data_IF_929889464059
#
_entry.id   IF_929889464059
#
_cell.length_a   1.000
_cell.length_b   1.000
_cell.length_c   1.000
_cell.angle_alpha   90.00
_cell.angle_beta   90.00
_cell.angle_gamma   90.00
#
_symmetry.space_group_name_H-M   'P 1'
#
loop_
_entity.id
_entity.type
_entity.pdbx_description
1 polymer ?
#
# COMPACT_ATOMS: atom_id res chain seq x y z
N UNK A 1 67.19 34.97 -20.09
CA UNK A 1 67.34 33.47 -19.84
C UNK A 1 66.36 32.72 -19.73
N UNK A 2 65.51 32.30 -20.78
CA UNK A 2 64.39 31.08 -20.32
C UNK A 2 64.38 30.18 -21.46
N UNK A 3 64.40 29.22 -21.06
CA UNK A 3 64.19 27.79 -21.91
C UNK A 3 62.63 26.87 -21.82
N UNK A 4 62.56 27.26 -22.63
CA UNK A 4 61.37 26.07 -22.66
C UNK A 4 61.39 24.89 -22.95
N UNK A 5 61.24 23.94 -22.16
CA UNK A 5 61.49 22.06 -22.56
C UNK A 5 59.82 22.12 -23.49
N UNK A 6 60.38 21.60 -24.76
CA UNK A 6 59.53 20.69 -25.27
C UNK A 6 58.77 19.59 -25.03
N UNK A 7 57.94 19.24 -24.42
CA UNK A 7 57.08 17.91 -24.04
C UNK A 7 57.12 16.69 -25.40
N UNK A 8 58.19 15.54 -25.43
CA UNK A 8 57.86 14.93 -26.57
C UNK A 8 56.95 14.28 -26.62
N UNK A 9 55.94 13.96 -27.99
CA UNK A 9 55.02 13.36 -28.40
C UNK A 9 54.93 11.86 -28.25
N UNK A 10 55.12 11.04 -27.61
CA UNK A 10 55.12 9.82 -27.31
C UNK A 10 54.54 8.94 -26.63
N UNK A 11 53.72 9.61 -25.31
CA UNK A 11 53.03 9.03 -24.62
C UNK A 11 51.65 8.82 -25.00
N UNK A 12 51.12 9.75 -25.77
CA UNK A 12 49.73 9.77 -26.31
C UNK A 12 49.48 8.70 -27.26
N UNK A 13 50.49 8.03 -28.11
CA UNK A 13 50.08 7.94 -29.21
C UNK A 13 50.32 5.83 -28.68
N UNK A 14 50.68 5.52 -27.46
CA UNK A 14 50.88 4.51 -26.96
C UNK A 14 49.31 4.25 -25.90
N UNK A 15 49.09 5.25 -25.42
CA UNK A 15 47.55 4.77 -24.78
C UNK A 15 46.67 5.03 -25.34
N UNK A 16 46.38 5.59 -26.23
CA UNK A 16 45.31 5.72 -27.67
C UNK A 16 45.29 4.20 -28.32
N UNK A 17 45.97 3.10 -28.44
CA UNK A 17 46.29 1.83 -28.86
C UNK A 17 45.67 1.00 -27.81
N UNK A 18 46.07 1.24 -26.29
CA UNK A 18 45.81 0.15 -25.43
C UNK A 18 44.62 0.29 -25.27
N UNK A 19 43.98 2.07 -25.45
CA UNK A 19 42.24 1.98 -25.48
C UNK A 19 41.38 1.16 -26.48
N UNK A 20 42.26 1.37 -27.56
CA UNK A 20 41.62 0.34 -28.71
C UNK A 20 41.16 -0.86 -28.77
N UNK A 21 42.66 -1.38 -28.24
CA UNK A 21 42.42 -2.91 -27.38
C UNK A 21 41.83 -3.36 -26.61
N UNK A 22 41.57 -2.30 -25.80
CA UNK A 22 40.67 -2.83 -24.25
C UNK A 22 38.99 -2.89 -25.21
N UNK A 23 39.04 -1.72 -25.81
CA UNK A 23 37.34 -1.61 -26.60
C UNK A 23 37.30 -2.87 -27.36
N UNK A 24 38.34 -3.32 -28.21
CA UNK A 24 38.10 -4.68 -29.33
C UNK A 24 37.78 -6.02 -28.62
N UNK A 25 38.74 -5.78 -27.29
CA UNK A 25 38.46 -6.85 -26.31
C UNK A 25 36.95 -7.05 -25.81
N UNK A 26 36.59 -6.36 -25.42
CA UNK A 26 35.15 -5.84 -24.95
C UNK A 26 33.81 -5.86 -25.88
N UNK A 27 33.86 -5.42 -27.12
CA UNK A 27 33.71 -5.88 -28.01
C UNK A 27 32.96 -6.97 -28.74
N UNK A 28 34.27 -7.84 -28.91
CA UNK A 28 34.49 -9.56 -28.83
C UNK A 28 33.80 -10.22 -27.47
N UNK A 29 34.13 -9.89 -26.28
CA UNK A 29 33.36 -10.46 -25.01
C UNK A 29 31.85 -10.18 -25.56
N UNK A 30 31.24 -9.03 -25.63
CA UNK A 30 29.83 -9.23 -26.33
C UNK A 30 28.80 -9.51 -27.38
N UNK A 31 30.34 -9.89 -28.58
CA UNK A 31 29.52 -10.44 -29.67
C UNK A 31 29.43 -12.09 -29.36
N UNK A 32 30.73 -12.84 -28.19
CA UNK A 32 30.41 -13.78 -27.81
C UNK A 32 29.25 -14.20 -26.91
N UNK A 33 29.07 -13.36 -26.07
CA UNK A 33 27.58 -13.25 -24.96
C UNK A 33 26.34 -13.19 -25.94
N UNK A 34 26.12 -12.16 -26.62
CA UNK A 34 25.71 -12.08 -28.00
C UNK A 34 24.96 -13.45 -28.56
N UNK A 35 26.41 -14.03 -29.31
CA UNK A 35 26.41 -15.40 -29.60
C UNK A 35 26.16 -16.69 -29.06
N UNK A 36 26.18 -16.58 -27.71
CA UNK A 36 25.97 -17.76 -26.66
C UNK A 36 24.30 -17.16 -26.31
N UNK A 37 23.56 -16.51 -25.97
CA UNK A 37 22.60 -15.54 -25.95
C UNK A 37 21.75 -16.43 -27.49
N UNK A 38 21.71 -16.09 -28.51
CA UNK A 38 21.12 -16.64 -29.49
C UNK A 38 21.02 -17.93 -29.86
N UNK A 39 21.97 -18.82 -29.76
CA UNK A 39 22.15 -20.10 -29.30
C UNK A 39 21.52 -20.43 -27.97
N UNK A 40 21.58 -20.38 -27.25
CA UNK A 40 20.27 -20.70 -26.23
C UNK A 40 18.89 -20.21 -26.22
N UNK A 41 18.67 -19.33 -26.89
CA UNK A 41 17.09 -18.40 -27.68
C UNK A 41 16.63 -19.92 -28.30
N UNK A 42 17.63 -20.19 -29.50
CA UNK A 42 17.42 -20.98 -30.12
C UNK A 42 16.95 -22.36 -29.75
N UNK A 43 17.82 -22.92 -28.74
CA UNK A 43 17.71 -23.55 -28.01
C UNK A 43 16.33 -24.17 -27.04
N UNK A 44 15.53 -23.12 -26.79
CA UNK A 44 14.57 -22.77 -25.73
C UNK A 44 13.02 -22.66 -26.95
N UNK A 45 13.55 -22.44 -28.13
CA UNK A 45 12.49 -22.20 -28.97
C UNK A 45 12.39 -24.06 -29.23
N UNK A 46 13.72 -24.19 -29.91
CA UNK A 46 13.29 -25.80 -30.28
C UNK A 46 12.64 -26.71 -29.15
N UNK A 47 12.74 -26.64 -28.01
CA UNK A 47 12.60 -27.71 -26.68
C UNK A 47 11.04 -26.58 -26.27
N UNK A 48 10.38 -26.14 -26.76
CA UNK A 48 9.09 -25.66 -26.10
C UNK A 48 8.57 -24.87 -27.87
N UNK A 49 8.19 -25.56 -28.77
CA UNK A 49 7.50 -25.48 -29.98
C UNK A 49 6.33 -24.02 -29.58
N UNK A 50 5.29 -24.12 -28.82
CA UNK A 50 4.68 -23.14 -28.65
C UNK A 50 5.10 -21.60 -28.50
N UNK A 51 6.62 -21.70 -27.89
CA UNK A 51 6.77 -20.14 -27.97
C UNK A 51 7.56 -19.80 -29.58
N UNK A 52 7.11 -20.40 -30.41
CA UNK A 52 7.06 -19.38 -31.86
C UNK A 52 5.82 -18.95 -32.25
N UNK A 53 4.41 -19.01 -31.26
CA UNK A 53 3.74 -18.76 -31.44
C UNK A 53 3.42 -17.63 -30.05
N UNK A 54 4.19 -17.38 -29.47
CA UNK A 54 4.40 -16.25 -29.05
C UNK A 54 4.80 -14.79 -29.23
N UNK A 55 4.45 -13.63 -29.68
CA UNK A 55 4.97 -12.71 -30.38
C UNK A 55 6.24 -12.27 -29.40
N UNK A 56 7.46 -12.70 -29.98
CA UNK A 56 8.74 -12.45 -29.82
C UNK A 56 8.88 -11.29 -29.19
N UNK A 57 9.25 -11.31 -27.88
CA UNK A 57 10.57 -10.74 -27.16
C UNK A 57 10.88 -11.65 -25.88
N UNK A 58 12.08 -12.15 -26.19
CA UNK A 58 12.87 -12.85 -25.33
C UNK A 58 14.46 -11.68 -25.59
N UNK A 59 14.45 -11.21 -25.02
CA UNK A 59 15.31 -9.78 -24.45
C UNK A 59 16.45 -10.56 -23.83
N UNK A 60 17.62 -10.33 -23.61
CA UNK A 60 18.67 -9.91 -22.96
C UNK A 60 18.37 -10.60 -21.40
N UNK A 61 17.35 -9.59 -20.96
CA UNK A 61 16.86 -9.14 -19.39
C UNK A 61 16.04 -10.41 -19.11
N UNK A 62 15.33 -10.97 -20.06
CA UNK A 62 14.19 -12.02 -19.76
C UNK A 62 15.02 -13.63 -19.36
N UNK A 63 16.16 -13.90 -20.46
CA UNK A 63 16.92 -14.96 -19.91
C UNK A 63 17.66 -15.03 -18.77
N UNK A 64 17.99 -13.43 -18.19
CA UNK A 64 18.83 -13.53 -17.03
C UNK A 64 17.67 -13.78 -16.08
N UNK A 65 16.43 -13.89 -16.19
CA UNK A 65 15.62 -14.07 -15.30
C UNK A 65 15.48 -15.56 -14.88
N UNK A 66 15.49 -16.45 -16.24
CA UNK A 66 15.44 -17.70 -15.84
C UNK A 66 16.25 -18.26 -15.08
N UNK A 67 17.62 -17.34 -15.66
CA UNK A 67 19.55 -18.53 -14.85
C UNK A 67 18.87 -17.64 -13.36
N UNK A 68 18.05 -16.42 -12.97
CA UNK A 68 18.03 -16.07 -11.57
C UNK A 68 16.91 -16.87 -10.51
N UNK A 69 15.88 -17.40 -11.72
CA UNK A 69 14.55 -18.00 -10.48
C UNK A 69 15.47 -19.67 -10.48
N UNK A 70 16.28 -20.29 -11.40
CA UNK A 70 16.77 -21.17 -11.66
C UNK A 70 15.85 -23.10 -11.76
N UNK A 71 15.39 -21.94 -13.12
CA UNK A 71 14.62 -22.68 -13.84
C UNK A 71 14.65 -23.39 -15.05
N UNK A 72 14.66 -24.85 -14.69
CA UNK A 72 15.32 -26.34 -15.45
C UNK A 72 14.40 -26.85 -16.40
N UNK A 73 13.09 -26.33 -16.13
CA UNK A 73 11.96 -27.23 -17.06
C UNK A 73 11.15 -26.37 -17.90
N UNK A 74 10.82 -27.02 -19.09
CA UNK A 74 10.34 -25.93 -20.20
C UNK A 74 8.53 -25.43 -20.05
N UNK A 75 7.90 -26.01 -18.95
CA UNK A 75 6.75 -25.56 -18.07
C UNK A 75 7.10 -24.74 -17.55
N UNK A 76 7.69 -24.15 -16.73
CA UNK A 76 8.08 -23.40 -15.67
C UNK A 76 9.10 -22.17 -16.41
N UNK A 77 8.96 -22.23 -17.59
CA UNK A 77 10.01 -21.28 -18.22
C UNK A 77 9.03 -20.50 -19.24
N UNK A 78 8.26 -21.92 -19.63
CA UNK A 78 6.47 -21.07 -20.30
C UNK A 78 5.62 -20.33 -19.56
N UNK A 79 5.51 -20.56 -17.92
CA UNK A 79 4.91 -19.95 -17.74
C UNK A 79 5.38 -18.54 -16.79
N UNK A 80 6.83 -18.27 -16.55
CA UNK A 80 7.27 -17.29 -16.73
C UNK A 80 7.40 -16.17 -17.44
N UNK A 81 7.54 -16.57 -18.56
CA UNK A 81 7.27 -15.91 -19.96
C UNK A 81 5.59 -15.22 -19.75
N UNK A 82 4.69 -15.96 -20.02
CA UNK A 82 3.07 -15.76 -19.77
C UNK A 82 3.07 -14.51 -18.56
N UNK A 83 3.39 -14.84 -17.69
CA UNK A 83 3.65 -13.61 -16.34
C UNK A 83 4.18 -12.66 -16.52
N UNK A 84 5.72 -12.86 -17.66
CA UNK A 84 5.89 -11.14 -17.59
C UNK A 84 5.24 -10.56 -19.21
N UNK A 85 4.66 -11.65 -20.26
CA UNK A 85 4.14 -10.70 -21.18
C UNK A 85 2.79 -9.95 -20.29
N UNK A 86 1.75 -10.71 -19.00
CA UNK A 86 1.17 -10.20 -18.57
C UNK A 86 1.21 -9.11 -17.74
N UNK A 87 2.24 -8.79 -17.05
CA UNK A 87 3.13 -7.77 -16.64
C UNK A 87 2.92 -6.81 -17.39
N UNK A 88 3.49 -6.82 -18.42
CA UNK A 88 3.53 -5.52 -19.77
C UNK A 88 2.67 -5.54 -19.84
N UNK A 89 1.61 -5.95 -19.97
CA UNK A 89 0.59 -5.51 -21.05
C UNK A 89 -0.42 -4.56 -19.45
N UNK A 90 -0.09 -5.65 -18.19
CA UNK A 90 -1.05 -4.78 -17.01
C UNK A 90 -0.32 -3.15 -16.98
N UNK A 91 1.15 -3.43 -16.78
CA UNK A 91 1.67 -1.93 -17.12
C UNK A 91 1.40 -0.71 -18.28
N UNK A 92 1.27 -1.18 -19.40
CA UNK A 92 0.61 -0.33 -20.51
C UNK A 92 -0.99 -0.10 -20.10
N UNK A 93 -1.49 -0.76 -19.36
CA UNK A 93 -3.10 -0.17 -18.76
C UNK A 93 -3.00 0.56 -17.88
N UNK A 94 -2.52 -0.35 -16.34
CA UNK A 94 -2.42 1.05 -14.98
C UNK A 94 -1.21 1.70 -14.77
N UNK A 95 0.30 1.97 -15.75
CA UNK A 95 1.71 2.06 -15.51
C UNK A 95 1.41 3.90 -15.06
N UNK A 96 0.79 4.26 -15.43
CA UNK A 96 0.04 5.98 -15.48
C UNK A 96 -0.73 5.84 -14.18
N UNK A 97 -0.70 6.39 -12.70
CA UNK A 97 -1.60 6.55 -11.93
C UNK A 97 -3.13 7.78 -12.13
N UNK A 98 -2.62 8.54 -13.16
CA UNK A 98 -3.51 9.62 -13.63
C UNK A 98 -4.55 8.59 -14.85
N UNK A 99 -4.46 7.46 -14.59
CA UNK A 99 -5.50 6.87 -15.76
C UNK A 99 -6.63 6.36 -15.16
N UNK A 100 -6.39 5.61 -13.91
CA UNK A 100 -7.20 5.41 -12.81
C UNK A 100 -7.78 6.70 -12.19
N UNK A 101 -7.33 7.59 -11.74
CA UNK A 101 -7.63 8.59 -11.29
C UNK A 101 -9.03 9.39 -12.37
N UNK A 102 -8.54 9.64 -13.86
CA UNK A 102 -9.36 9.71 -15.25
C UNK A 102 -10.33 9.04 -15.00
N UNK A 103 -10.61 7.61 -14.97
CA UNK A 103 -11.88 6.90 -15.06
C UNK A 103 -12.57 7.06 -13.51
N UNK A 104 -12.17 7.13 -12.43
CA UNK A 104 -12.81 7.72 -11.00
C UNK A 104 -13.40 8.95 -11.21
N UNK A 105 -12.64 10.03 -12.31
CA UNK A 105 -12.98 11.59 -12.49
C UNK A 105 -14.72 11.11 -13.73
N UNK A 106 -14.39 10.15 -14.34
CA UNK A 106 -15.64 9.59 -15.48
C UNK A 106 -16.20 9.33 -14.73
N UNK A 107 -15.78 8.16 -14.14
CA UNK A 107 -17.57 7.44 -13.12
C UNK A 107 -17.95 8.61 -12.42
N UNK A 108 -17.50 9.23 -11.40
CA UNK A 108 -17.90 10.45 -10.79
C UNK A 108 -19.20 11.34 -11.67
N UNK A 109 -18.68 11.94 -12.80
CA UNK A 109 -19.29 12.21 -13.81
C UNK A 109 -20.42 11.98 -14.71
N UNK A 110 -20.19 10.32 -14.39
CA UNK A 110 -21.63 9.69 -14.73
C UNK A 110 -22.44 9.73 -13.52
N UNK A 111 -22.36 9.34 -12.73
CA UNK A 111 -23.09 9.26 -11.56
C UNK A 111 -24.14 10.80 -11.04
N UNK A 112 -23.11 11.77 -11.73
CA UNK A 112 -23.80 13.11 -11.45
C UNK A 112 -24.59 13.39 -12.52
N UNK A 113 -24.71 12.85 -13.89
CA UNK A 113 -25.74 13.03 -14.66
C UNK A 113 -26.72 12.08 -14.61
N UNK A 114 -26.84 11.29 -14.01
CA UNK A 114 -27.82 10.20 -13.57
C UNK A 114 -28.87 10.77 -12.35
N UNK A 115 -27.81 11.73 -11.24
CA UNK A 115 -28.51 12.54 -10.46
C UNK A 115 -29.22 13.21 -11.17
N UNK A 116 -28.76 14.32 -11.59
CA UNK A 116 -29.69 15.05 -11.84
C UNK A 116 -30.58 15.24 -13.41
N UNK A 117 -30.27 13.82 -14.01
CA UNK A 117 -31.51 13.87 -14.19
C UNK A 117 -32.57 13.13 -13.82
N UNK A 118 -32.59 12.19 -12.52
CA UNK A 118 -33.01 12.03 -11.61
C UNK A 118 -33.95 12.42 -10.95
N UNK A 119 -33.43 13.84 -10.57
CA UNK A 119 -34.04 14.65 -10.13
C UNK A 119 -34.66 15.54 -10.41
N UNK A 120 -34.82 15.88 -12.46
CA UNK A 120 -35.47 16.22 -13.41
C UNK A 120 -36.73 15.31 -13.60
N UNK A 121 -36.25 14.56 -13.30
CA UNK A 121 -37.56 13.10 -13.75
C UNK A 121 -38.64 13.27 -12.64
N UNK A 122 -38.22 13.36 -11.41
CA UNK A 122 -38.88 13.66 -10.23
C UNK A 122 -40.04 14.68 -9.81
N UNK A 123 -39.24 15.81 -10.42
CA UNK A 123 -40.06 17.46 -10.50
C UNK A 123 -41.22 16.63 -11.41
N UNK A 124 -40.55 16.41 -12.74
CA UNK A 124 -41.57 16.44 -13.63
C UNK A 124 -42.83 15.03 -13.27
N UNK A 125 -42.91 14.01 -12.72
CA UNK A 125 -43.25 13.33 -12.20
C UNK A 125 -44.61 13.65 -11.44
N UNK A 126 -44.69 14.76 -10.67
CA UNK A 126 -45.47 15.21 -9.87
C UNK A 126 -46.82 15.86 -10.63
N UNK A 127 -46.70 16.43 -12.02
CA UNK A 127 -47.80 16.72 -12.74
C UNK A 127 -48.30 16.19 -14.09
N UNK A 128 -47.57 14.60 -13.81
CA UNK A 128 -48.04 14.08 -15.23
C UNK A 128 -49.11 13.16 -15.35
N UNK A 129 -50.05 13.77 -14.55
CA UNK A 129 -51.47 12.73 -14.58
C UNK A 129 -52.37 13.76 -15.67
N UNK A 130 -52.46 14.34 -15.82
CA UNK A 130 -53.36 15.27 -17.01
C UNK A 130 -53.21 15.99 -18.22
N UNK A 131 -51.84 15.51 -18.81
CA UNK A 131 -51.66 15.83 -19.54
C UNK A 131 -50.36 14.90 -20.56
N UNK A 132 -50.73 14.69 -21.59
CA UNK A 132 -50.01 13.83 -22.35
C UNK A 132 -48.86 14.03 -23.72
N UNK A 133 -48.51 15.14 -23.18
CA UNK A 133 -47.65 16.07 -23.52
C UNK A 133 -46.44 15.47 -22.57
N UNK A 134 -46.61 15.46 -21.26
CA UNK A 134 -46.18 15.20 -20.72
C UNK A 134 -45.51 13.72 -20.37
N UNK A 135 -46.39 12.90 -21.05
CA UNK A 135 -46.34 11.55 -21.00
C UNK A 135 -44.94 11.18 -21.95
N UNK A 136 -44.49 11.87 -23.24
CA UNK A 136 -43.56 11.81 -24.04
C UNK A 136 -42.48 12.68 -23.76
N UNK A 137 -42.35 13.38 -22.69
CA UNK A 137 -41.48 13.94 -22.01
C UNK A 137 -40.67 13.03 -20.95
N UNK A 138 -41.69 12.72 -20.62
CA UNK A 138 -40.96 11.01 -19.25
C UNK A 138 -40.59 10.11 -19.56
N UNK A 139 -41.00 9.87 -21.38
CA UNK A 139 -40.59 8.30 -21.96
C UNK A 139 -39.32 9.17 -22.22
N UNK A 140 -38.78 10.00 -22.81
CA UNK A 140 -38.10 10.94 -23.36
C UNK A 140 -36.70 10.19 -22.41
N UNK A 141 -36.74 11.20 -21.22
CA UNK A 141 -36.52 10.86 -20.09
C UNK A 141 -35.69 10.04 -19.26
N UNK A 142 -36.90 8.55 -19.37
CA UNK A 142 -36.93 7.34 -18.99
C UNK A 142 -35.40 6.28 -19.64
N UNK A 143 -36.05 7.48 -21.25
CA UNK A 143 -34.79 6.46 -22.40
C UNK A 143 -33.36 6.91 -21.93
N UNK A 144 -33.36 8.39 -21.82
CA UNK A 144 -32.13 9.13 -21.56
C UNK A 144 -31.15 8.93 -19.91
N UNK A 145 -31.77 8.30 -19.04
CA UNK A 145 -31.54 7.75 -17.90
C UNK A 145 -31.15 6.32 -18.11
N UNK A 146 -32.23 5.60 -18.89
CA UNK A 146 -31.15 4.30 -19.22
C UNK A 146 -30.17 4.19 -19.77
N UNK A 147 -29.72 5.14 -20.54
CA UNK A 147 -28.73 5.63 -21.16
C UNK A 147 -27.03 5.74 -20.56
N UNK A 148 -27.86 7.08 -19.68
CA UNK A 148 -26.47 6.98 -18.36
C UNK A 148 -26.27 6.33 -17.39
N UNK A 149 -27.35 5.25 -17.18
CA UNK A 149 -27.57 4.08 -16.12
C UNK A 149 -26.03 3.44 -17.05
N UNK A 150 -26.29 3.06 -17.96
CA UNK A 150 -25.52 2.28 -18.86
C UNK A 150 -24.27 2.63 -19.06
N UNK A 151 -24.17 4.07 -19.11
CA UNK A 151 -22.70 4.67 -19.19
C UNK A 151 -21.94 4.25 -17.74
N UNK A 152 -22.74 4.86 -16.84
CA UNK A 152 -22.44 4.43 -15.31
C UNK A 152 -22.01 3.18 -15.02
N UNK A 153 -22.41 2.20 -15.22
CA UNK A 153 -21.99 0.60 -15.30
C UNK A 153 -20.84 0.33 -15.99
N UNK A 154 -20.50 0.81 -17.23
CA UNK A 154 -19.57 0.77 -17.82
C UNK A 154 -17.76 1.68 -17.51
N UNK A 155 -18.45 2.59 -16.69
CA UNK A 155 -17.54 3.33 -15.80
C UNK A 155 -16.51 2.77 -14.61
N UNK A 156 -17.92 2.14 -14.40
CA UNK A 156 -17.53 1.37 -13.02
C UNK A 156 -16.81 0.08 -13.45
N UNK A 157 -17.28 -0.73 -14.17
CA UNK A 157 -16.33 -1.80 -14.70
C UNK A 157 -14.87 -1.72 -14.76
N UNK A 158 -15.25 -0.68 -15.87
CA UNK A 158 -13.37 0.25 -16.65
C UNK A 158 -12.64 0.54 -15.21
N UNK A 159 -13.28 1.19 -14.38
CA UNK A 159 -12.68 1.12 -13.00
C UNK A 159 -12.07 0.03 -12.00
N UNK A 160 -13.17 -0.97 -11.84
CA UNK A 160 -12.89 -2.08 -11.62
C UNK A 160 -11.91 -3.33 -11.88
N UNK A 161 -12.05 -2.81 -13.57
CA UNK A 161 -10.53 -3.35 -14.50
C UNK A 161 -9.54 -3.02 -14.24
N UNK A 162 -9.24 -1.45 -14.08
CA UNK A 162 -7.89 -0.96 -13.73
C UNK A 162 -7.69 -1.25 -12.33
N UNK A 163 -8.40 -1.26 -11.53
CA UNK A 163 -7.71 -1.53 -9.77
C UNK A 163 -7.69 -3.04 -9.45
N UNK A 164 -8.39 -3.91 -10.56
CA UNK A 164 -7.95 -5.43 -10.35
C UNK A 164 -6.80 -5.56 -11.08
N UNK A 165 -6.70 -4.96 -12.05
CA UNK A 165 -5.18 -5.00 -12.96
C UNK A 165 -4.02 -4.29 -11.73
N UNK A 166 -4.32 -3.57 -11.53
CA UNK A 166 -3.03 -2.67 -10.72
C UNK A 166 -3.19 -3.68 -9.61
N UNK A 167 -3.96 -4.30 -8.69
CA UNK A 167 -4.12 -5.09 -7.31
C UNK A 167 -3.01 -6.32 -7.80
N UNK A 168 -3.20 -7.30 -8.77
CA UNK A 168 -2.11 -8.14 -9.32
C UNK A 168 -0.78 -7.55 -9.81
N UNK A 169 -0.87 -6.53 -10.67
CA UNK A 169 0.72 -5.79 -10.59
C UNK A 169 1.51 -6.21 -9.24
N UNK A 170 0.88 -5.63 -7.88
CA UNK A 170 1.32 -5.47 -6.94
C UNK A 170 1.42 -6.77 -6.37
N UNK A 171 0.57 -8.00 -6.54
CA UNK A 171 1.17 -9.35 -6.08
C UNK A 171 2.27 -9.73 -6.96
N UNK A 172 2.46 -9.43 -8.07
CA UNK A 172 3.97 -10.25 -8.45
C UNK A 172 4.99 -9.09 -8.59
N UNK A 173 5.01 -8.12 -7.96
CA UNK A 173 6.02 -7.18 -7.35
C UNK A 173 7.26 -8.00 -7.02
N UNK A 174 8.69 -7.49 -7.08
CA UNK A 174 9.97 -8.04 -7.01
C UNK A 174 9.82 -8.43 -5.71
N UNK A 175 10.67 -9.86 -5.56
CA UNK A 175 11.28 -10.50 -4.22
C UNK A 175 11.62 -9.29 -3.26
N UNK A 176 12.56 -8.33 -3.46
CA UNK A 176 13.24 -7.21 -2.72
C UNK A 176 12.00 -6.45 -1.78
N UNK A 177 10.73 -6.22 -2.78
CA UNK A 177 9.85 -5.18 -2.47
C UNK A 177 8.83 -5.85 -1.51
N UNK A 178 8.52 -7.52 -1.64
CA UNK A 178 7.61 -8.22 -0.89
C UNK A 178 8.41 -8.68 -0.06
N UNK A 179 9.60 -8.44 0.32
CA UNK A 179 10.34 -8.62 1.60
C UNK A 179 9.96 -7.50 2.21
N UNK A 180 9.99 -6.05 2.04
CA UNK A 180 9.71 -5.08 2.68
C UNK A 180 8.77 -4.85 3.29
N UNK A 181 7.80 -5.13 2.41
CA UNK A 181 6.16 -5.16 2.73
C UNK A 181 5.96 -6.44 4.72
N UNK A 182 6.92 -7.16 3.90
CA UNK A 182 7.06 -8.71 5.15
C UNK A 182 7.47 -8.04 6.78
N UNK A 183 8.59 -7.03 6.27
CA UNK A 183 9.34 -6.70 7.52
C UNK A 183 8.09 -5.29 8.12
N UNK A 184 7.38 -4.99 7.34
CA UNK A 184 6.49 -3.66 7.49
C UNK A 184 5.83 -4.42 8.35
N UNK A 185 4.75 -5.65 8.25
CA UNK A 185 3.85 -6.61 8.69
C UNK A 185 4.74 -6.69 10.17
N UNK A 186 5.96 -7.12 10.08
CA UNK A 186 6.49 -7.44 11.64
C UNK A 186 6.55 -5.96 12.12
N UNK A 187 6.99 -5.08 11.76
CA UNK A 187 7.01 -4.14 12.73
C UNK A 187 5.86 -3.59 13.38
N UNK A 188 4.62 -3.51 12.09
CA UNK A 188 3.32 -3.66 12.97
C UNK A 188 3.34 -4.53 14.09
N UNK A 189 3.57 -5.39 14.16
CA UNK A 189 3.59 -6.21 15.33
C UNK A 189 4.31 -5.44 16.32
N UNK A 190 5.32 -5.18 16.03
CA UNK A 190 5.42 -4.29 17.57
C UNK A 190 5.01 -2.64 17.83
N UNK A 191 4.36 -2.48 17.41
CA UNK A 191 3.84 -1.63 17.67
C UNK A 191 2.04 -2.25 18.58
N UNK A 192 1.52 -3.70 18.38
CA UNK A 192 0.40 -3.67 18.77
C UNK A 192 0.72 -4.22 20.76
N UNK A 193 1.62 -4.13 21.31
CA UNK A 193 2.05 -3.97 23.00
C UNK A 193 2.25 -2.57 23.19
N UNK A 194 2.30 -1.60 22.67
CA UNK A 194 2.01 -0.25 23.18
C UNK A 194 0.44 0.59 23.22
N UNK A 195 -0.37 -0.37 22.04
CA UNK A 195 -1.77 -0.26 21.99
C UNK A 195 -2.43 -0.79 22.87
N UNK A 196 -2.06 -2.12 23.51
CA UNK A 196 -2.58 -2.81 24.23
C UNK A 196 -2.35 -2.55 25.19
N UNK A 197 -1.02 -1.92 25.96
CA UNK A 197 -0.92 -1.56 27.05
C UNK A 197 -1.08 0.09 27.05
N UNK A 198 -1.27 0.94 26.13
CA UNK A 198 -2.45 1.87 26.30
C UNK A 198 -4.20 1.77 26.81
N UNK A 199 -4.42 0.74 25.88
CA UNK A 199 -6.01 0.38 26.11
C UNK A 199 -5.99 0.01 27.82
N UNK A 200 -5.10 -1.06 28.39
CA UNK A 200 -4.76 -1.31 29.57
C UNK A 200 -5.09 -0.38 30.81
N UNK A 201 -4.22 0.51 30.14
CA UNK A 201 -3.97 2.17 31.44
C UNK A 201 -5.47 2.63 31.30
N UNK A 202 -5.78 2.89 30.08
CA UNK A 202 -6.67 3.74 29.71
C UNK A 202 -8.45 2.78 30.42
N UNK A 203 -8.27 1.81 30.56
CA UNK A 203 -9.43 0.67 31.09
C UNK A 203 -9.28 0.70 32.58
N UNK A 204 -7.82 0.77 33.14
CA UNK A 204 -7.66 0.99 34.71
C UNK A 204 -7.95 2.36 34.92
N UNK A 205 -7.38 3.26 34.26
CA UNK A 205 -8.43 4.23 34.74
C UNK A 205 -9.52 4.83 35.13
N UNK A 206 -10.13 4.31 33.79
CA UNK A 206 -11.70 4.27 33.92
C UNK A 206 -12.18 3.52 34.99
N UNK A 207 -11.64 2.46 34.90
CA UNK A 207 -12.25 1.39 36.76
C UNK A 207 -11.93 2.50 37.76
N UNK A 208 -10.72 2.74 38.04
CA UNK A 208 -10.89 3.37 39.20
C UNK A 208 -11.67 5.08 39.24
N UNK A 209 -11.60 5.81 38.10
CA UNK A 209 -12.71 6.77 38.25
C UNK A 209 -14.43 6.11 38.80
N UNK A 210 -14.89 5.25 38.18
CA UNK A 210 -15.77 4.44 38.97
C UNK A 210 -15.97 4.20 39.58
N UNK A 211 -14.95 3.26 40.64
CA UNK A 211 -14.65 3.25 41.77
C UNK A 211 -14.61 4.35 42.78
N UNK A 212 -13.92 5.54 42.42
CA UNK A 212 -14.21 7.26 43.01
C UNK A 212 -15.19 7.63 43.21
N UNK A 213 -16.31 7.13 42.34
CA UNK A 213 -17.65 7.91 41.87
C UNK A 213 -18.30 6.84 43.31
N UNK A 214 -18.07 5.67 43.28
CA UNK A 214 -18.82 5.09 43.77
C UNK A 214 -18.44 5.13 45.45
N UNK A 215 -17.36 5.45 45.51
CA UNK A 215 -16.87 5.89 46.84
C UNK A 215 -17.00 6.99 47.82
N UNK A 216 -17.07 7.86 46.52
CA UNK A 216 -18.11 9.05 47.21
C UNK A 216 -19.20 9.27 47.83
N UNK A 217 -20.21 8.50 46.96
CA UNK A 217 -21.77 8.53 46.97
C UNK A 217 -21.68 7.63 48.38
N UNK A 218 -20.77 6.68 48.48
CA UNK A 218 -20.69 5.54 50.30
C UNK A 218 -20.31 6.44 51.27
N UNK A 219 -20.13 7.63 51.53
CA UNK A 219 -19.25 8.09 52.38
C UNK A 219 -20.57 8.49 53.27
N UNK A 220 -20.71 7.83 54.43
CA UNK A 220 -21.38 8.00 55.60
C UNK A 220 -20.63 9.57 56.52
N UNK A 221 -21.37 10.52 56.79
CA UNK A 221 -20.56 11.37 57.44
C UNK A 221 -20.00 11.25 58.98
N UNK A 222 -20.43 10.12 59.84
CA UNK A 222 -20.44 9.43 60.47
C UNK A 222 -18.88 9.00 61.25
N UNK A 223 -17.15 9.36 60.58
CA UNK A 223 -16.13 9.26 61.56
C UNK A 223 -15.36 9.65 60.41
N UNK A 224 -14.66 10.80 61.27
CA UNK A 224 -12.94 11.71 60.52
C UNK A 224 -12.40 10.84 60.56
N UNK A 225 -11.71 9.77 61.07
CA UNK A 225 -10.91 8.78 60.91
C UNK A 225 -11.32 8.01 59.80
N UNK A 226 -12.27 7.25 59.21
CA UNK A 226 -12.45 6.42 57.87
C UNK A 226 -13.02 7.29 56.28
N UNK A 227 -12.77 8.86 56.91
CA UNK A 227 -12.91 9.41 55.63
C UNK A 227 -12.15 9.27 54.06
N UNK A 228 -11.33 8.69 54.68
CA UNK A 228 -9.83 8.37 53.42
C UNK A 228 -10.25 7.06 52.96
N UNK A 229 -11.39 6.18 52.99
CA UNK A 229 -11.09 4.83 53.24
C UNK A 229 -12.69 4.57 52.83
N UNK A 230 -13.02 3.68 51.12
CA UNK A 230 -14.09 3.27 50.98
C UNK A 230 -14.35 1.55 51.23
N UNK A 231 -15.54 1.65 51.77
CA UNK A 231 -15.59 -0.36 51.79
C UNK A 231 -16.39 -0.15 50.62
N UNK A 232 -15.51 -0.56 49.57
CA UNK A 232 -16.46 -1.34 48.15
C UNK A 232 -16.89 -2.59 48.46
N UNK A 233 -17.76 -3.08 48.47
CA UNK A 233 -18.57 -3.90 48.45
C UNK A 233 -18.68 -4.26 46.98
N UNK A 234 -18.31 -4.61 46.25
CA UNK A 234 -18.36 -5.13 45.10
C UNK A 234 -17.29 -6.33 44.49
N UNK A 235 -17.77 -7.44 43.92
CA UNK A 235 -17.56 -8.50 43.33
C UNK A 235 -16.05 -8.10 42.88
N UNK A 236 -15.98 -7.23 42.17
CA UNK A 236 -14.73 -7.04 41.38
C UNK A 236 -13.69 -6.53 41.78
N UNK A 237 -13.57 -5.60 43.01
CA UNK A 237 -12.77 -5.32 44.04
C UNK A 237 -12.11 -6.08 44.70
N UNK A 238 -12.09 -7.39 44.83
CA UNK A 238 -11.69 -8.66 45.61
C UNK A 238 -10.45 -9.19 44.78
N UNK A 239 -11.28 -8.74 43.32
CA UNK A 239 -10.00 -9.03 41.94
C UNK A 239 -9.28 -8.44 41.75
N UNK A 240 -8.56 -7.40 42.15
CA UNK A 240 -8.05 -6.24 42.08
C UNK A 240 -6.89 -6.68 42.94
N UNK A 241 -5.99 -5.53 42.49
CA UNK A 241 -4.53 -5.66 43.66
C UNK A 241 -4.67 -4.88 44.79
N UNK A 242 -5.78 -4.16 44.96
CA UNK A 242 -6.06 -3.41 46.05
C UNK A 242 -7.49 -4.86 47.06
N UNK A 243 -7.19 -5.85 46.95
CA UNK A 243 -8.21 -6.65 47.42
C UNK A 243 -8.45 -7.03 48.78
N UNK A 244 -8.79 -5.66 49.49
CA UNK A 244 -9.37 -5.76 50.69
C UNK A 244 -10.77 -5.13 50.84
N UNK A 245 -11.41 -5.22 51.73
CA UNK A 245 -12.39 -4.59 51.70
C UNK A 245 -12.84 -3.32 52.14
N UNK A 246 -11.60 -2.63 52.75
CA UNK A 246 -11.24 -1.03 52.91
C UNK A 246 -10.43 -0.78 51.52
N UNK A 247 -10.37 -0.09 50.63
CA UNK A 247 -9.67 0.98 49.69
C UNK A 247 -9.28 1.89 50.40
N UNK A 248 -7.71 2.62 50.30
CA UNK A 248 -7.22 3.80 50.59
C UNK A 248 -7.93 4.33 49.76
N UNK A 249 -8.16 5.69 49.98
CA UNK A 249 -8.57 6.41 48.77
C UNK A 249 -7.58 7.64 48.20
N UNK A 250 -6.59 7.80 49.39
CA UNK A 250 -5.59 8.21 49.13
C UNK A 250 -4.12 7.91 48.01
N UNK A 251 -4.05 6.62 48.56
CA UNK A 251 -3.22 5.91 47.83
C UNK A 251 -3.90 5.50 46.29
N UNK A 252 -5.04 5.52 46.25
CA UNK A 252 -5.81 4.88 45.00
C UNK A 252 -5.57 6.54 44.13
N UNK A 253 -6.05 7.28 44.65
CA UNK A 253 -5.90 8.69 43.84
C UNK A 253 -4.49 9.17 43.59
N UNK A 254 -3.42 8.67 44.82
CA UNK A 254 -1.75 8.80 44.07
C UNK A 254 -1.58 8.39 42.28
N UNK A 255 -2.12 7.07 43.07
CA UNK A 255 -1.71 6.10 41.24
C UNK A 255 -2.47 6.58 40.89
N UNK A 256 -3.86 7.23 40.57
CA UNK A 256 -5.10 7.86 39.15
C UNK A 256 -4.04 9.22 39.02
N UNK A 257 -3.96 9.99 39.36
CA UNK A 257 -2.79 10.93 39.18
C UNK A 257 -1.64 10.90 38.53
N UNK A 258 -0.95 9.58 39.06
CA UNK A 258 0.34 8.86 38.16
C UNK A 258 -0.09 8.70 36.79
N UNK A 259 -1.08 7.65 36.54
CA UNK A 259 -1.55 7.35 35.90
C UNK A 259 -1.69 8.22 34.16
N UNK A 260 -2.78 9.36 34.98
CA UNK A 260 -3.15 10.24 34.02
C UNK A 260 -1.93 11.35 33.93
N UNK A 261 -1.07 11.48 34.94
CA UNK A 261 -0.15 12.63 34.81
C UNK A 261 1.08 11.96 34.10
N UNK A 262 1.57 11.00 34.14
CA UNK A 262 2.94 10.95 33.64
C UNK A 262 2.71 9.38 32.60
N UNK A 263 2.04 8.31 32.68
CA UNK A 263 2.29 7.18 31.97
C UNK A 263 1.23 7.27 30.69
N UNK A 264 -0.22 7.76 30.77
CA UNK A 264 -0.84 8.06 29.98
C UNK A 264 -0.66 9.31 28.82
N UNK A 265 0.05 10.43 29.02
CA UNK A 265 0.66 11.06 28.31
C UNK A 265 1.75 10.30 27.76
N UNK A 266 2.58 9.80 28.21
CA UNK A 266 4.10 9.14 27.59
C UNK A 266 3.32 8.11 26.61
N UNK A 267 2.47 7.13 26.63
CA UNK A 267 2.06 6.18 26.24
C UNK A 267 1.77 6.80 24.56
N UNK A 268 0.71 7.80 24.97
CA UNK A 268 0.40 8.37 24.13
C UNK A 268 1.04 9.17 22.95
N UNK A 269 2.36 9.38 23.69
CA UNK A 269 3.31 10.38 22.76
C UNK A 269 4.58 9.29 21.97
N UNK A 270 4.66 8.00 22.50
CA UNK A 270 5.11 6.96 22.26
C UNK A 270 4.16 6.06 20.89
N UNK A 271 2.50 6.41 21.09
CA UNK A 271 1.85 5.89 20.22
C UNK A 271 2.04 6.26 18.98
N UNK A 272 2.13 7.85 19.17
CA UNK A 272 2.38 8.89 17.96
C UNK A 272 3.54 8.74 17.02
N UNK A 273 4.61 8.55 17.80
CA UNK A 273 5.73 8.80 17.33
C UNK A 273 5.84 7.31 15.87
N UNK A 274 5.48 6.22 17.10
CA UNK A 274 5.55 4.52 16.09
C UNK A 274 4.49 5.08 15.09
N UNK A 275 3.03 5.52 15.35
CA UNK A 275 2.11 5.46 14.28
C UNK A 275 2.64 6.89 13.05
N UNK A 276 3.52 7.92 13.15
CA UNK A 276 3.68 8.23 12.71
C UNK A 276 4.96 7.77 11.66
N UNK A 277 5.89 7.26 12.19
CA UNK A 277 6.97 6.65 11.41
C UNK A 277 6.32 4.91 10.60
N UNK A 278 5.46 4.68 11.30
CA UNK A 278 5.07 3.94 10.74
C UNK A 278 4.44 3.88 8.82
N UNK A 279 3.58 5.43 9.21
CA UNK A 279 3.11 6.09 8.37
C UNK A 279 3.86 6.36 6.91
N UNK A 280 5.38 6.96 7.52
CA UNK A 280 6.40 7.49 6.97
C UNK A 280 6.85 6.00 5.99
N UNK A 281 6.88 5.25 6.37
CA UNK A 281 7.59 4.02 6.02
C UNK A 281 6.71 3.14 4.84
N UNK A 282 5.10 2.84 5.54
CA UNK A 282 4.13 2.45 4.15
C UNK A 282 4.05 2.98 3.04
N UNK A 283 4.55 4.71 3.23
CA UNK A 283 4.27 6.08 1.88
C UNK A 283 5.47 5.75 1.23
N UNK A 284 6.47 5.26 1.96
CA UNK A 284 7.81 5.06 0.99
C UNK A 284 7.77 3.52 0.35
N UNK A 285 7.08 2.53 0.74
CA UNK A 285 6.62 1.17 0.10
C UNK A 285 5.54 1.21 -0.85
N UNK A 286 5.03 2.02 -1.21
CA UNK A 286 3.68 2.36 -1.82
C UNK A 286 4.36 3.09 -3.07
N UNK A 287 4.90 3.99 -2.79
CA UNK A 287 6.03 5.03 -3.59
C UNK A 287 6.73 4.23 -4.86
N UNK A 288 7.46 3.20 -3.76
CA UNK A 288 8.45 2.51 -4.49
C UNK A 288 7.42 1.46 -5.58
N UNK A 289 6.38 0.79 -5.22
CA UNK A 289 5.22 -0.22 -6.00
C UNK A 289 4.54 0.46 -6.74
N UNK A 290 4.52 1.86 -6.87
CA UNK A 290 3.63 2.72 -7.82
C UNK A 290 4.91 3.16 -8.95
N UNK A 291 6.17 3.23 -8.62
CA UNK A 291 7.26 3.42 -9.16
C UNK A 291 7.83 1.74 -10.42
N UNK A 292 7.43 0.75 -9.19
CA UNK A 292 7.64 -0.17 -10.62
C UNK A 292 7.00 -0.70 -11.13
N UNK A 293 5.31 -0.41 -10.57
CA UNK A 293 4.17 -0.20 -11.46
C UNK A 293 4.31 0.56 -12.76
N UNK A 294 5.28 1.55 -12.86
CA UNK A 294 4.77 2.54 -14.05
C UNK A 294 6.28 2.32 -15.19
N UNK A 295 7.36 2.02 -14.05
CA UNK A 295 9.05 1.96 -14.70
C UNK A 295 9.01 0.63 -15.06
N UNK A 296 8.60 -0.84 -14.13
CA UNK A 296 9.22 -1.73 -14.21
C UNK A 296 10.63 -1.79 -13.42
N UNK A 297 11.03 -0.81 -13.14
CA UNK A 297 12.50 -1.03 -12.22
C UNK A 297 12.09 -0.53 -10.64
N UNK A 298 13.03 -1.14 -9.93
CA UNK A 298 12.83 -1.21 -8.57
C UNK A 298 13.68 0.00 -7.92
N UNK A 299 13.08 1.38 -7.19
CA UNK A 299 13.75 1.97 -6.54
C UNK A 299 15.04 1.58 -5.56
N UNK A 300 16.36 1.28 -5.99
CA UNK A 300 17.54 1.00 -5.00
C UNK A 300 17.62 2.18 -3.77
N UNK A 301 17.01 1.99 -2.96
CA UNK A 301 17.53 3.11 -1.90
C UNK A 301 18.79 3.42 -1.83
#
# INVERSE_FOLDING_TARGET
>A
MGTTVKARPTAQRHGATLLQEELDRENDRRALMLAAFERRKDQLIAEVPDLERAPLYLTSKDVAVFEEFGLKRADEIATALQIHAGIAEARALVGDPAVIEAARAELAAAVRNEQTLRAEAEDLDGDAEDEPALAMQIKSLQRRLGQLTAARVDAENKVRRFESRRDWLRTQAPPAMRLDITKEITRRQLIDPVWQRLREVELQIHGFEKLLEIARDSRSDDNPVFCNHARVHCADAFRSNYGSPRVDLGLFSKHLDQLRGELLPALKAEQADLQAKWQATVAEIEAGLDHWIATGEVLRA
#
